data_IF_372429917823
#
_entry.id   IF_372429917823
#
_cell.length_a   1.000
_cell.length_b   1.000
_cell.length_c   1.000
_cell.angle_alpha   90.00
_cell.angle_beta   90.00
_cell.angle_gamma   90.00
#
_symmetry.space_group_name_H-M   'P 1'
#
loop_
_entity.id
_entity.type
_entity.pdbx_description
1 polymer ?
#
# COMPACT_ATOMS: atom_id res chain seq x y z
N UNK A 1 21.36 -13.65 41.97
CA UNK A 1 19.83 -13.67 41.00
C UNK A 1 19.47 -12.87 40.33
N UNK A 2 20.17 -11.62 39.77
CA UNK A 2 19.70 -10.50 38.93
C UNK A 2 20.43 -10.56 37.52
N UNK A 3 20.64 -11.50 36.94
CA UNK A 3 20.79 -11.90 35.58
C UNK A 3 19.78 -12.48 34.76
N UNK A 4 19.18 -13.62 35.35
CA UNK A 4 17.73 -14.00 34.58
C UNK A 4 16.75 -12.88 34.18
N UNK A 5 16.71 -12.28 35.21
CA UNK A 5 15.65 -11.50 34.90
C UNK A 5 15.79 -9.94 34.19
N UNK A 6 16.92 -9.67 33.96
CA UNK A 6 17.29 -8.60 32.75
C UNK A 6 17.41 -9.76 31.45
N UNK A 7 17.16 -10.86 31.30
CA UNK A 7 17.32 -12.09 30.00
C UNK A 7 16.04 -11.73 29.65
N UNK A 8 15.30 -11.93 30.81
CA UNK A 8 14.07 -12.46 29.92
C UNK A 8 13.00 -11.31 29.85
N UNK A 9 13.59 -9.72 30.03
CA UNK A 9 12.70 -8.67 29.79
C UNK A 9 13.44 -8.25 28.09
N UNK A 10 14.78 -8.76 27.71
CA UNK A 10 15.59 -8.29 26.40
C UNK A 10 14.48 -9.41 25.17
N UNK A 11 14.32 -10.77 25.66
CA UNK A 11 13.42 -11.77 24.80
C UNK A 11 12.10 -11.11 24.93
N UNK A 12 11.22 -10.81 25.92
CA UNK A 12 10.10 -10.06 25.30
C UNK A 12 9.47 -8.79 24.37
N UNK A 13 10.85 -7.85 24.70
CA UNK A 13 10.97 -6.79 23.56
C UNK A 13 10.87 -7.20 22.50
N UNK A 14 12.15 -8.15 21.54
CA UNK A 14 12.25 -8.89 20.47
C UNK A 14 11.11 -9.17 19.66
N UNK A 15 9.66 -9.62 20.46
CA UNK A 15 8.86 -9.96 19.86
C UNK A 15 8.11 -9.10 18.79
N UNK A 16 7.70 -8.26 19.59
CA UNK A 16 7.05 -7.06 19.58
C UNK A 16 7.40 -6.44 17.87
N UNK A 17 8.59 -6.33 17.63
CA UNK A 17 9.16 -5.76 16.46
C UNK A 17 8.81 -6.41 15.25
N UNK A 18 8.06 -7.47 14.91
CA UNK A 18 8.17 -8.25 13.56
C UNK A 18 6.42 -7.96 12.71
N UNK A 19 5.70 -7.37 13.68
CA UNK A 19 3.88 -7.00 13.07
C UNK A 19 3.89 -5.99 12.26
N UNK A 20 4.55 -5.30 11.66
CA UNK A 20 4.87 -4.03 10.69
C UNK A 20 5.04 -4.25 9.20
N UNK A 21 4.62 -5.13 8.82
CA UNK A 21 5.23 -5.47 7.48
C UNK A 21 3.63 -6.53 6.54
N UNK A 22 2.62 -6.58 6.67
CA UNK A 22 2.23 -7.05 6.30
C UNK A 22 1.36 -6.66 5.05
N UNK A 23 2.08 -7.04 3.82
CA UNK A 23 1.71 -7.08 2.49
C UNK A 23 0.08 -7.57 2.77
N UNK A 24 -1.06 -6.66 2.53
CA UNK A 24 -1.84 -6.85 2.26
C UNK A 24 -2.49 -7.19 1.09
N UNK A 25 -2.42 -8.69 0.90
CA UNK A 25 -3.07 -9.72 0.03
C UNK A 25 -4.30 -8.55 -0.62
N UNK A 26 -3.87 -7.99 -2.05
CA UNK A 26 -4.94 -6.63 -2.14
C UNK A 26 -6.04 -8.00 -3.11
N UNK A 27 -7.42 -7.38 -2.98
CA UNK A 27 -8.07 -8.69 -3.85
C UNK A 27 -7.75 -7.78 -5.26
N UNK A 28 -7.75 -9.03 -6.52
CA UNK A 28 -7.30 -8.52 -7.67
C UNK A 28 -8.34 -7.68 -8.10
N UNK A 29 -8.33 -6.15 -8.23
CA UNK A 29 -9.23 -5.53 -8.97
C UNK A 29 -8.58 -5.36 -10.69
N UNK A 30 -9.44 -6.81 -11.33
CA UNK A 30 -9.36 -7.03 -12.72
C UNK A 30 -10.61 -6.61 -13.15
N UNK A 31 -10.90 -6.21 -14.04
CA UNK A 31 -12.30 -6.58 -15.07
C UNK A 31 -12.23 -8.08 -15.11
N UNK A 32 -13.39 -8.38 -15.62
CA UNK A 32 -13.56 -9.85 -16.17
C UNK A 32 -12.83 -10.54 -17.22
N UNK A 33 -11.41 -10.05 -17.77
CA UNK A 33 -10.50 -10.58 -17.86
C UNK A 33 -8.83 -10.32 -18.03
N UNK A 34 -9.14 -9.49 -16.94
CA UNK A 34 -7.68 -9.55 -16.29
C UNK A 34 -6.79 -10.46 -15.81
N UNK A 35 -5.52 -10.67 -16.50
CA UNK A 35 -4.77 -11.80 -16.27
C UNK A 35 -4.26 -11.56 -14.88
N UNK A 36 -4.19 -12.68 -13.62
CA UNK A 36 -3.11 -12.30 -12.28
C UNK A 36 -2.14 -11.54 -12.61
N UNK A 37 -2.30 -10.46 -11.55
CA UNK A 37 -1.00 -9.87 -11.62
C UNK A 37 -1.31 -8.52 -12.54
N UNK A 38 -2.09 -8.40 -13.13
CA UNK A 38 -2.48 -7.19 -13.95
C UNK A 38 -2.50 -6.09 -12.98
N UNK A 39 -2.03 -5.18 -13.42
CA UNK A 39 -1.83 -3.40 -12.85
C UNK A 39 -3.59 -2.83 -12.36
N UNK A 40 -2.89 -2.24 -10.73
CA UNK A 40 -4.15 -2.31 -10.13
C UNK A 40 -3.68 -0.57 -9.72
N UNK A 41 -4.94 0.37 -9.54
CA UNK A 41 -4.86 1.10 -9.05
C UNK A 41 -6.01 1.52 -8.26
N UNK A 42 -5.33 2.69 -6.76
CA UNK A 42 -6.29 2.67 -5.88
C UNK A 42 -5.46 3.79 -4.80
N UNK A 43 -6.54 4.28 -4.25
CA UNK A 43 -5.84 5.45 -3.44
C UNK A 43 -4.96 5.53 -2.11
N UNK A 44 -3.93 5.30 -1.86
CA UNK A 44 -3.45 5.43 -0.56
C UNK A 44 -3.10 6.47 -0.01
N UNK A 45 -2.74 6.60 0.97
CA UNK A 45 -2.65 7.45 2.14
C UNK A 45 -1.59 6.76 2.81
N UNK A 46 -1.12 8.11 3.23
CA UNK A 46 0.05 8.20 4.08
C UNK A 46 0.71 8.57 5.57
N UNK A 47 1.56 9.31 6.25
CA UNK A 47 1.88 10.32 6.75
C UNK A 47 1.71 11.68 5.96
N UNK A 48 1.97 12.57 6.79
CA UNK A 48 2.48 14.07 6.63
C UNK A 48 3.45 13.73 5.26
N UNK A 49 3.44 14.57 4.05
CA UNK A 49 4.80 14.74 2.91
C UNK A 49 4.92 12.93 2.50
N UNK A 50 4.49 12.37 2.57
CA UNK A 50 4.32 11.05 2.09
C UNK A 50 4.85 10.82 0.40
N UNK A 51 3.64 11.73 -0.17
CA UNK A 51 4.29 11.46 -1.81
C UNK A 51 4.55 13.28 -2.24
N UNK A 52 5.21 14.01 -1.49
CA UNK A 52 6.05 15.20 -1.31
C UNK A 52 5.35 16.19 -0.26
N UNK A 53 5.82 17.43 -0.38
CA UNK A 53 5.13 18.42 0.33
C UNK A 53 4.00 18.82 0.81
N UNK A 54 3.33 18.80 1.49
CA UNK A 54 1.70 18.87 1.81
C UNK A 54 0.73 17.97 1.43
N UNK A 55 1.96 16.49 1.07
CA UNK A 55 0.79 15.58 0.47
C UNK A 55 0.81 14.43 1.22
N UNK A 56 -0.36 13.62 1.62
CA UNK A 56 -0.35 12.69 2.57
C UNK A 56 -1.57 11.47 1.48
N UNK A 57 -2.12 11.82 0.38
CA UNK A 57 -2.69 10.86 -0.32
C UNK A 57 -2.35 10.92 -1.67
N UNK A 58 -2.19 9.42 -2.99
CA UNK A 58 -1.63 9.98 -3.75
C UNK A 58 -2.52 8.40 -4.38
N UNK A 59 -2.54 8.23 -5.67
CA UNK A 59 -2.73 7.08 -6.17
C UNK A 59 -1.56 6.29 -6.98
N UNK A 60 -1.64 5.78 -6.06
CA UNK A 60 -0.66 3.84 -6.15
C UNK A 60 -0.81 3.15 -7.19
N UNK A 61 -0.02 2.96 -8.25
CA UNK A 61 -0.41 1.91 -9.37
C UNK A 61 1.15 0.32 -8.98
N UNK A 62 0.26 -0.77 -9.10
CA UNK A 62 1.09 -2.01 -8.63
C UNK A 62 0.37 -2.85 -9.55
N UNK A 63 1.38 -4.06 -9.95
CA UNK A 63 1.34 -4.69 -10.80
C UNK A 63 1.54 -4.72 -12.68
N UNK A 64 1.18 -5.27 -13.25
CA UNK A 64 1.62 -5.49 -14.87
C UNK A 64 1.48 -5.17 -15.37
N UNK A 65 1.52 -4.04 -16.33
CA UNK A 65 0.74 -3.20 -17.26
C UNK A 65 0.10 -4.17 -18.11
N UNK A 66 -0.74 -4.10 -18.87
CA UNK A 66 -1.11 -4.61 -19.75
C UNK A 66 -2.09 -3.49 -20.94
N UNK A 67 -2.52 -4.32 -21.87
CA UNK A 67 -3.40 -3.74 -23.08
C UNK A 67 -4.56 -2.90 -22.75
N UNK A 68 -5.09 -3.08 -21.32
CA UNK A 68 -6.40 -2.61 -20.68
C UNK A 68 -5.97 -1.60 -19.59
N UNK A 69 -4.79 -1.52 -19.20
CA UNK A 69 -4.41 -1.11 -17.96
C UNK A 69 -4.87 0.64 -18.22
N UNK A 70 -4.54 1.51 -19.40
CA UNK A 70 -5.16 2.75 -19.55
C UNK A 70 -7.02 2.39 -18.91
N UNK A 71 -7.53 1.84 -19.30
CA UNK A 71 -8.92 1.74 -19.32
C UNK A 71 -9.46 2.14 -17.56
N UNK A 72 -8.29 1.37 -16.91
CA UNK A 72 -8.31 1.13 -15.31
C UNK A 72 -8.02 2.37 -14.64
N UNK A 73 -6.87 3.28 -15.20
CA UNK A 73 -6.72 4.26 -15.12
C UNK A 73 -7.50 5.35 -15.18
N UNK A 74 -7.90 5.74 -16.50
CA UNK A 74 -8.92 6.58 -16.67
C UNK A 74 -10.36 6.26 -15.64
N UNK A 75 -10.39 5.36 -14.98
CA UNK A 75 -11.69 4.91 -14.02
C UNK A 75 -11.41 5.34 -12.92
N UNK A 76 -10.26 5.17 -12.01
CA UNK A 76 -9.50 5.98 -11.17
C UNK A 76 -9.83 7.32 -10.85
N UNK A 77 -8.79 7.53 -12.13
CA UNK A 77 -9.23 9.87 -12.19
C UNK A 77 -10.43 9.94 -12.54
N UNK A 78 -11.27 9.78 -12.95
CA UNK A 78 -12.97 10.03 -13.15
C UNK A 78 -13.54 10.02 -11.74
N UNK A 79 -13.48 9.06 -10.79
CA UNK A 79 -13.71 9.05 -9.63
C UNK A 79 -13.06 10.19 -8.41
N UNK A 80 -11.89 10.70 -9.01
CA UNK A 80 -11.20 11.85 -8.36
C UNK A 80 -12.10 12.99 -7.99
N UNK A 81 -13.50 13.14 -8.75
CA UNK A 81 -14.29 14.16 -8.49
C UNK A 81 -13.62 15.64 -8.60
N UNK A 82 -12.93 15.85 -9.04
CA UNK A 82 -11.87 17.13 -9.28
C UNK A 82 -10.68 17.22 -8.83
N UNK A 83 -10.23 16.16 -7.59
CA UNK A 83 -9.45 16.09 -6.87
C UNK A 83 -7.62 15.98 -7.58
N UNK A 84 -7.04 16.65 -7.80
CA UNK A 84 -5.41 15.81 -8.71
C UNK A 84 -4.75 15.31 -7.77
N UNK A 85 -4.84 14.17 -7.40
CA UNK A 85 -3.75 13.40 -7.06
C UNK A 85 -2.55 12.88 -7.13
N UNK A 86 -1.61 12.94 -6.83
CA UNK A 86 0.06 12.14 -7.09
C UNK A 86 0.05 11.08 -7.91
N UNK A 87 0.41 10.38 -9.00
CA UNK A 87 0.29 8.89 -9.25
C UNK A 87 1.92 8.44 -9.15
#
# INVERSE_FOLDING_TARGET
MNHYFRQGIVLGIALLAAAGAQAQTRPPVGGVNSAPGAMIFYVAHGAPDACGPGCSDWIAAEGAVQWDTYKRLLAILDRQNGRKLPV
#
